data_IF_171549415743
#
_entry.id   IF_171549415743
#
_cell.length_a   1.000
_cell.length_b   1.000
_cell.length_c   1.000
_cell.angle_alpha   90.00
_cell.angle_beta   90.00
_cell.angle_gamma   90.00
#
_symmetry.space_group_name_H-M   'P 1'
#
loop_
_entity.id
_entity.type
_entity.pdbx_description
1 polymer ?
#
# COMPACT_ATOMS: atom_id res chain seq x y z
N UNK A 1 1.31 -18.86 -10.61
CA UNK A 1 -0.13 -17.70 -10.52
C UNK A 1 -1.57 -18.83 -10.21
N UNK A 2 -2.66 -18.43 -9.58
CA UNK A 2 -3.73 -19.11 -9.84
C UNK A 2 -4.64 -18.63 -10.74
N UNK A 3 -5.52 -19.28 -11.29
CA UNK A 3 -6.56 -18.96 -12.20
C UNK A 3 -7.32 -17.73 -12.28
N UNK A 4 -7.36 -16.41 -12.35
CA UNK A 4 -8.10 -15.91 -12.51
C UNK A 4 -9.86 -15.66 -12.44
N UNK A 5 -10.72 -15.96 -11.19
CA UNK A 5 -11.88 -16.04 -10.65
C UNK A 5 -11.93 -17.90 -10.57
N UNK A 6 -13.06 -18.04 -10.53
CA UNK A 6 -14.02 -19.60 -10.99
C UNK A 6 -14.95 -20.06 -11.92
N UNK A 7 -14.94 -19.06 -12.97
CA UNK A 7 -15.05 -19.62 -14.05
C UNK A 7 -14.86 -20.83 -14.86
N UNK A 8 -15.70 -21.56 -15.69
CA UNK A 8 -15.31 -22.45 -16.54
C UNK A 8 -14.34 -21.91 -18.06
N UNK A 9 -13.07 -22.40 -17.82
CA UNK A 9 -12.23 -22.06 -18.57
C UNK A 9 -12.35 -22.70 -20.60
N UNK A 10 -12.66 -22.06 -21.27
CA UNK A 10 -12.49 -22.88 -22.89
C UNK A 10 -10.87 -23.32 -23.10
N UNK A 11 -9.81 -22.86 -22.39
CA UNK A 11 -8.37 -23.23 -22.47
C UNK A 11 -7.77 -23.75 -20.98
N UNK A 12 -7.16 -24.72 -21.21
CA UNK A 12 -6.21 -25.36 -20.03
C UNK A 12 -6.00 -24.13 -19.18
N UNK A 13 -5.50 -23.62 -18.35
CA UNK A 13 -4.27 -22.93 -17.50
C UNK A 13 -3.28 -23.18 -16.32
N UNK A 14 -2.26 -23.32 -16.90
CA UNK A 14 -1.33 -24.07 -15.73
C UNK A 14 -0.82 -23.41 -14.74
N UNK A 15 -0.94 -23.92 -13.73
CA UNK A 15 -1.02 -23.00 -12.41
C UNK A 15 0.35 -23.04 -11.83
N UNK A 16 1.24 -23.92 -11.85
CA UNK A 16 2.44 -24.35 -11.67
C UNK A 16 3.61 -24.72 -13.01
N UNK A 17 4.23 -24.42 -12.81
CA UNK A 17 5.42 -24.88 -13.89
C UNK A 17 5.90 -26.10 -14.19
N UNK A 18 5.79 -26.86 -13.18
CA UNK A 18 6.22 -28.21 -12.40
C UNK A 18 4.82 -28.95 -13.15
N UNK A 19 3.57 -28.56 -13.62
CA UNK A 19 2.62 -29.01 -14.93
C UNK A 19 3.36 -30.44 -15.75
N UNK A 20 2.93 -31.49 -15.65
CA UNK A 20 3.95 -32.52 -16.87
C UNK A 20 3.39 -32.22 -17.80
N UNK A 21 2.47 -32.14 -18.53
CA UNK A 21 2.26 -31.52 -19.81
C UNK A 21 2.89 -29.86 -20.41
N UNK A 22 3.43 -29.09 -19.31
CA UNK A 22 4.52 -27.67 -19.63
C UNK A 22 5.83 -28.29 -19.92
N UNK A 23 6.24 -29.42 -18.91
CA UNK A 23 7.66 -29.83 -19.08
C UNK A 23 8.17 -30.39 -20.23
N UNK A 24 7.00 -30.94 -20.42
CA UNK A 24 7.67 -31.77 -22.37
C UNK A 24 8.00 -30.28 -23.28
N UNK A 25 7.01 -28.99 -23.13
CA UNK A 25 7.31 -28.71 -24.23
C UNK A 25 7.83 -26.79 -23.79
N UNK A 26 8.27 -26.67 -22.27
CA UNK A 26 8.85 -25.73 -22.07
C UNK A 26 10.40 -25.66 -22.63
N UNK A 27 10.93 -24.67 -23.15
CA UNK A 27 12.87 -24.61 -23.36
C UNK A 27 13.45 -24.48 -21.62
N UNK A 28 14.44 -24.93 -21.51
CA UNK A 28 15.38 -25.08 -20.11
C UNK A 28 15.31 -23.51 -19.52
N UNK A 29 14.94 -22.51 -20.04
CA UNK A 29 15.80 -20.77 -19.90
C UNK A 29 14.46 -20.28 -19.78
N UNK A 30 12.77 -20.28 -19.97
CA UNK A 30 12.41 -19.35 -19.71
C UNK A 30 11.76 -18.93 -18.14
N UNK A 31 11.91 -17.88 -17.53
CA UNK A 31 11.49 -17.02 -16.35
C UNK A 31 10.10 -16.60 -16.97
N UNK A 32 9.08 -17.62 -16.29
CA UNK A 32 7.79 -17.72 -15.96
C UNK A 32 7.15 -16.77 -15.02
N UNK A 33 8.10 -16.18 -14.39
CA UNK A 33 7.90 -15.09 -13.05
C UNK A 33 6.80 -13.40 -13.94
N UNK A 34 5.24 -13.82 -13.30
CA UNK A 34 4.82 -12.48 -13.59
C UNK A 34 4.93 -11.68 -12.65
N UNK A 35 4.44 -10.55 -12.39
CA UNK A 35 4.66 -10.14 -10.83
C UNK A 35 3.60 -8.26 -11.40
N UNK A 36 3.23 -7.85 -10.29
CA UNK A 36 2.72 -6.40 -10.41
C UNK A 36 3.56 -5.62 -9.54
N UNK A 37 3.18 -4.41 -10.09
CA UNK A 37 4.63 -3.12 -9.02
C UNK A 37 3.43 -2.12 -8.22
N UNK A 38 3.28 -1.54 -7.04
CA UNK A 38 2.63 -0.49 -6.91
C UNK A 38 3.64 0.36 -6.37
N UNK A 39 3.06 1.68 -6.54
CA UNK A 39 3.85 2.52 -5.65
C UNK A 39 2.06 3.04 -4.12
N UNK A 40 2.83 2.99 -3.24
CA UNK A 40 2.17 3.85 -2.35
C UNK A 40 2.50 4.76 -1.03
N UNK A 41 2.02 5.48 -0.46
CA UNK A 41 1.63 6.15 1.29
C UNK A 41 1.95 4.94 2.31
N UNK A 42 2.71 4.55 2.76
CA UNK A 42 2.52 3.62 3.46
C UNK A 42 1.89 4.25 5.06
N UNK A 43 0.58 3.57 5.01
CA UNK A 43 -0.14 3.98 5.78
C UNK A 43 -0.41 2.75 6.46
N UNK A 44 -0.99 3.04 8.01
CA UNK A 44 -1.42 2.04 8.97
C UNK A 44 -2.89 2.81 9.35
N UNK A 45 -4.00 2.06 9.29
CA UNK A 45 -5.25 2.35 9.11
C UNK A 45 -5.58 1.85 10.51
N UNK A 46 -6.34 3.12 11.44
CA UNK A 46 -6.81 3.16 13.06
C UNK A 46 -7.98 3.49 13.12
N UNK A 47 -9.11 2.25 13.24
CA UNK A 47 -10.45 2.52 12.68
C UNK A 47 -11.19 2.71 14.25
N UNK A 48 -11.77 3.94 14.70
CA UNK A 48 -12.57 4.03 15.91
C UNK A 48 -14.07 4.50 15.31
N UNK A 49 -14.88 3.81 16.71
CA UNK A 49 -16.23 4.25 16.38
C UNK A 49 -16.46 5.92 17.06
N UNK A 50 -16.85 7.02 16.55
CA UNK A 50 -16.85 8.11 17.11
C UNK A 50 -18.10 8.77 17.03
N UNK A 51 -18.62 9.61 17.83
CA UNK A 51 -19.72 10.86 17.78
C UNK A 51 -19.30 11.60 16.73
N UNK A 52 -20.50 12.98 16.75
CA UNK A 52 -20.70 13.88 15.40
C UNK A 52 -19.92 14.60 16.51
N UNK A 53 -19.38 15.28 17.90
CA UNK A 53 -18.83 16.20 18.37
C UNK A 53 -17.52 15.80 18.30
N UNK A 54 -16.71 14.33 18.02
CA UNK A 54 -15.38 14.25 17.53
C UNK A 54 -15.16 14.80 16.52
N UNK A 55 -15.67 14.74 15.61
CA UNK A 55 -15.50 14.91 14.08
C UNK A 55 -15.23 16.44 13.97
N UNK A 56 -16.23 17.24 14.45
CA UNK A 56 -16.07 18.74 14.49
C UNK A 56 -14.72 19.36 15.71
N UNK A 57 -14.75 18.78 16.47
CA UNK A 57 -13.56 18.76 17.83
C UNK A 57 -11.79 18.89 16.72
N UNK A 58 -12.10 18.14 15.87
CA UNK A 58 -10.90 18.17 15.66
C UNK A 58 -10.43 19.00 13.88
N UNK A 59 -11.72 19.88 13.22
CA UNK A 59 -11.79 20.07 12.61
C UNK A 59 -12.03 19.58 10.82
N UNK A 60 -12.82 18.03 11.38
CA UNK A 60 -12.66 17.79 10.56
C UNK A 60 -14.41 18.06 9.76
N UNK A 61 -14.84 16.98 8.66
CA UNK A 61 -15.89 17.03 8.11
C UNK A 61 -16.49 15.59 7.24
N UNK A 62 -17.45 15.62 7.84
CA UNK A 62 -18.05 13.91 7.65
C UNK A 62 -17.49 13.49 6.07
N UNK A 63 -16.96 12.71 5.54
CA UNK A 63 -17.26 11.70 4.61
C UNK A 63 -15.71 11.81 3.87
N UNK A 64 -14.69 13.19 4.42
CA UNK A 64 -13.44 14.07 3.80
C UNK A 64 -12.51 12.44 4.54
N UNK A 65 -11.29 12.96 3.48
CA UNK A 65 -9.87 12.15 3.75
C UNK A 65 -9.24 13.98 3.96
N UNK A 66 -8.96 14.24 5.04
CA UNK A 66 -8.33 15.32 5.41
C UNK A 66 -6.85 15.07 6.09
N UNK A 67 -6.01 15.75 5.71
CA UNK A 67 -4.60 15.79 6.37
C UNK A 67 -4.46 16.85 6.80
N UNK A 68 -3.91 16.14 8.37
CA UNK A 68 -4.18 17.32 9.99
C UNK A 68 -2.42 17.23 10.20
N UNK A 69 -2.16 17.94 11.08
CA UNK A 69 -0.88 17.89 11.63
C UNK A 69 -0.61 17.37 12.85
N UNK A 70 0.40 17.41 12.94
CA UNK A 70 1.13 16.04 14.26
C UNK A 70 0.52 16.16 15.27
N UNK A 71 0.05 17.27 15.82
CA UNK A 71 0.20 18.19 16.98
C UNK A 71 -1.57 17.54 17.19
N UNK A 72 -2.31 17.61 16.36
CA UNK A 72 -3.99 17.47 15.97
C UNK A 72 -3.49 15.78 16.13
N UNK A 73 -2.96 15.23 15.52
CA UNK A 73 -3.13 13.92 15.07
C UNK A 73 -2.97 12.80 16.24
N UNK A 74 -1.60 13.56 17.25
CA UNK A 74 -1.29 13.09 18.27
C UNK A 74 -2.44 13.30 19.57
N UNK A 75 -3.13 14.69 19.43
CA UNK A 75 -3.80 14.96 20.34
C UNK A 75 -5.38 14.12 20.05
N UNK A 76 -5.76 13.87 18.98
CA UNK A 76 -6.94 12.42 18.42
C UNK A 76 -6.41 11.34 18.52
N UNK A 77 -5.01 10.42 18.69
CA UNK A 77 -4.76 9.37 18.60
C UNK A 77 -4.89 9.16 20.42
N UNK A 78 -4.30 9.99 21.25
CA UNK A 78 -4.25 10.18 22.60
C UNK A 78 -5.81 10.15 23.13
N UNK A 79 -6.68 10.88 22.91
CA UNK A 79 -7.88 10.76 22.58
C UNK A 79 -8.55 9.21 22.75
N UNK A 80 -8.24 8.47 21.65
CA UNK A 80 -9.04 7.27 20.88
C UNK A 80 -8.58 6.03 21.93
N UNK A 81 -7.37 6.53 22.42
CA UNK A 81 -6.38 5.46 23.31
C UNK A 81 -7.29 5.47 24.72
N UNK A 82 -7.30 6.78 24.98
CA UNK A 82 -7.70 6.83 26.53
C UNK A 82 -9.42 6.35 27.00
N UNK A 83 -10.30 6.80 25.49
CA UNK A 83 -11.60 6.36 25.91
C UNK A 83 -11.64 4.68 25.38
N UNK A 84 -11.03 4.29 24.89
CA UNK A 84 -10.91 2.60 24.44
C UNK A 84 -11.61 2.31 23.30
N UNK A 85 -11.84 3.57 22.21
CA UNK A 85 -12.26 3.38 21.11
C UNK A 85 -11.62 2.78 19.45
N UNK A 86 -10.66 2.76 20.25
CA UNK A 86 -10.09 1.51 19.10
C UNK A 86 -10.17 0.70 18.59
N UNK A 87 -10.96 -0.02 17.44
CA UNK A 87 -11.42 -1.30 17.13
C UNK A 87 -10.73 -1.75 16.56
N UNK A 88 -9.69 -1.62 15.37
CA UNK A 88 -8.89 -2.00 14.90
C UNK A 88 -7.79 -1.47 14.22
N UNK A 89 -6.84 -2.24 14.05
CA UNK A 89 -5.84 -1.75 13.47
C UNK A 89 -4.81 -2.38 12.48
N UNK A 90 -5.15 -2.14 10.89
CA UNK A 90 -4.02 -2.90 10.27
C UNK A 90 -3.44 -2.09 9.09
N UNK A 91 -2.56 -2.70 8.44
CA UNK A 91 -1.90 -2.31 7.05
C UNK A 91 -3.17 -1.56 5.60
N UNK A 92 -2.65 -0.40 6.13
CA UNK A 92 -3.35 0.42 4.93
C UNK A 92 -3.01 0.88 3.98
N UNK A 93 -3.40 1.80 3.01
CA UNK A 93 -3.10 2.43 2.05
C UNK A 93 -3.74 2.24 0.65
N UNK A 94 -3.89 3.04 -0.37
CA UNK A 94 -4.86 2.26 -1.64
C UNK A 94 -4.28 1.49 -2.24
N UNK A 95 -3.23 1.67 -2.47
CA UNK A 95 -2.44 0.97 -3.29
C UNK A 95 -1.59 -0.49 -2.88
N UNK A 96 -1.61 -0.47 -1.20
CA UNK A 96 -1.31 -1.08 -0.18
C UNK A 96 -2.08 -2.39 0.14
N UNK A 97 -3.16 -2.00 -0.07
CA UNK A 97 -4.61 -2.67 -0.24
C UNK A 97 -4.62 -3.70 -1.64
N UNK A 98 -4.11 -3.00 -2.79
CA UNK A 98 -4.38 -3.13 -3.52
C UNK A 98 -3.17 -4.49 -3.86
N UNK A 99 -2.08 -4.07 -3.51
CA UNK A 99 -1.10 -5.14 -3.55
C UNK A 99 -1.50 -6.37 -3.13
N UNK A 100 -1.60 -6.06 -1.91
CA UNK A 100 -1.96 -7.21 -0.74
C UNK A 100 -3.09 -7.96 -1.44
N UNK A 101 -4.10 -7.44 -1.52
CA UNK A 101 -5.57 -8.37 -2.48
C UNK A 101 -5.16 -8.85 -3.66
N UNK A 102 -4.19 -8.23 -4.52
CA UNK A 102 -3.89 -9.32 -5.06
C UNK A 102 -2.88 -10.12 -5.13
N UNK A 103 -1.95 -10.03 -4.50
CA UNK A 103 -0.92 -11.35 -4.10
C UNK A 103 -2.27 -12.42 -2.76
N UNK A 104 -3.00 -12.14 -2.11
CA UNK A 104 -4.20 -12.60 -1.98
C UNK A 104 -4.93 -13.84 -2.98
N UNK A 105 -5.31 -13.23 -4.28
CA UNK A 105 -6.22 -13.84 -4.94
C UNK A 105 -5.61 -14.25 -5.83
N UNK A 106 -4.33 -13.61 -6.31
CA UNK A 106 -3.62 -14.61 -7.66
C UNK A 106 -2.50 -15.59 -6.89
N UNK A 107 -2.19 -15.91 -5.97
CA UNK A 107 -1.14 -16.40 -4.92
C UNK A 107 -0.10 -16.26 -5.38
N UNK A 108 0.38 -15.07 -5.83
CA UNK A 108 1.73 -14.35 -6.89
C UNK A 108 2.20 -13.26 -6.37
N UNK A 109 3.64 -13.27 -6.57
CA UNK A 109 4.09 -12.15 -5.77
C UNK A 109 3.70 -10.68 -6.67
N UNK A 110 3.14 -9.49 -5.60
CA UNK A 110 3.07 -8.26 -5.70
C UNK A 110 4.20 -7.61 -5.41
N UNK A 111 5.17 -6.25 -6.09
CA UNK A 111 5.89 -5.75 -5.33
C UNK A 111 5.48 -3.94 -4.91
N UNK A 112 5.57 -3.88 -3.38
CA UNK A 112 5.03 -2.18 -2.99
C UNK A 112 6.48 -1.97 -2.98
N UNK A 113 5.83 -0.50 -3.22
CA UNK A 113 7.14 0.33 -3.06
C UNK A 113 6.65 1.89 -2.59
N UNK A 114 7.17 2.11 -1.44
CA UNK A 114 7.17 3.15 -0.56
C UNK A 114 8.13 3.20 0.37
N UNK A 115 7.56 3.71 1.55
CA UNK A 115 9.00 3.86 2.86
C UNK A 115 8.73 3.08 3.97
N UNK A 116 9.74 3.18 5.01
CA UNK A 116 9.36 1.82 6.39
C UNK A 116 10.23 2.72 6.92
N UNK A 117 9.85 2.97 8.43
CA UNK A 117 11.17 3.61 9.38
C UNK A 117 12.06 2.31 9.19
N UNK A 118 13.22 3.06 9.06
CA UNK A 118 15.01 2.49 9.55
C UNK A 118 15.21 1.42 10.21
N UNK A 119 14.49 1.81 11.38
CA UNK A 119 14.52 0.96 12.78
C UNK A 119 12.79 0.59 13.61
N UNK A 120 12.57 -0.31 13.50
CA UNK A 120 11.36 -1.22 13.62
C UNK A 120 11.09 -1.71 15.02
N UNK A 121 10.59 -1.11 16.17
CA UNK A 121 10.25 -1.34 17.53
C UNK A 121 9.21 -2.62 17.21
N UNK A 122 9.06 -3.37 18.17
CA UNK A 122 7.78 -4.45 18.29
C UNK A 122 6.89 -3.97 18.79
N UNK A 123 5.71 -4.14 18.60
CA UNK A 123 4.16 -3.96 19.15
C UNK A 123 3.79 -1.83 18.17
N UNK A 124 4.86 -1.45 17.61
CA UNK A 124 4.90 -0.25 16.71
C UNK A 124 4.20 -0.95 15.74
N UNK A 125 3.57 0.66 14.92
CA UNK A 125 3.50 0.83 13.52
C UNK A 125 3.53 0.14 12.88
N UNK A 126 4.71 0.73 12.78
CA UNK A 126 5.78 -0.30 11.27
C UNK A 126 5.53 -1.75 11.50
N UNK A 127 5.87 -2.06 12.39
CA UNK A 127 5.96 -3.47 13.12
C UNK A 127 4.65 -4.30 12.83
N UNK A 128 3.23 -3.55 13.21
CA UNK A 128 2.10 -4.39 12.83
C UNK A 128 1.75 -4.19 11.44
N UNK A 129 2.45 -3.06 10.36
CA UNK A 129 2.18 -3.25 8.96
C UNK A 129 2.86 -4.16 8.27
N UNK A 130 3.92 -4.71 8.78
CA UNK A 130 4.87 -5.93 8.05
C UNK A 130 4.18 -7.13 8.51
N UNK A 131 3.61 -7.55 9.67
CA UNK A 131 2.74 -8.50 10.54
C UNK A 131 1.53 -8.67 9.69
N UNK A 132 0.88 -7.27 9.51
CA UNK A 132 -0.43 -7.69 8.86
C UNK A 132 -0.34 -7.61 6.78
N UNK A 133 0.41 -7.13 6.63
CA UNK A 133 0.84 -6.92 5.02
C UNK A 133 0.79 -8.99 4.41
N UNK A 134 0.74 -9.13 3.20
CA UNK A 134 0.34 -10.99 2.85
C UNK A 134 1.98 -11.23 2.48
N UNK A 135 2.03 -12.48 3.17
CA UNK A 135 2.73 -12.84 3.07
C UNK A 135 3.32 -12.83 1.80
N UNK A 136 2.77 -12.67 0.03
CA UNK A 136 3.43 -12.89 -0.73
C UNK A 136 3.67 -11.12 -1.47
N UNK A 137 3.11 -9.94 -1.06
CA UNK A 137 3.59 -8.96 -1.27
C UNK A 137 5.45 -8.87 -0.50
N UNK A 138 6.04 -8.41 -1.39
CA UNK A 138 7.32 -8.04 -1.51
C UNK A 138 7.44 -6.78 -0.51
N UNK A 139 7.76 -6.71 0.27
CA UNK A 139 8.38 -5.60 0.89
C UNK A 139 9.80 -4.87 0.58
N UNK A 140 10.72 -5.88 0.36
CA UNK A 140 11.86 -5.46 0.34
C UNK A 140 12.55 -4.22 -0.42
N UNK A 141 11.92 -3.76 -1.65
CA UNK A 141 11.92 -2.53 -1.83
C UNK A 141 11.72 -1.44 -1.34
N UNK A 142 11.00 -1.28 0.01
CA UNK A 142 10.63 -0.39 0.20
C UNK A 142 11.85 0.35 0.98
N UNK A 143 11.93 2.11 0.80
CA UNK A 143 12.88 2.91 1.22
C UNK A 143 13.08 3.06 2.86
N UNK A 144 14.12 3.13 3.55
CA UNK A 144 14.46 3.36 5.06
C UNK A 144 13.90 5.29 5.00
N UNK A 145 13.46 4.99 6.46
CA UNK A 145 13.18 6.30 6.19
C UNK A 145 13.25 6.77 8.46
N UNK A 146 13.62 8.12 8.22
CA UNK A 146 14.60 8.23 9.85
C UNK A 146 12.91 9.10 10.45
N UNK A 147 11.66 8.32 10.67
CA UNK A 147 10.74 9.18 10.62
C UNK A 147 9.47 8.01 10.71
N UNK A 148 8.27 8.50 11.02
CA UNK A 148 7.61 7.44 11.18
C UNK A 148 6.69 7.53 10.21
N UNK A 149 6.20 6.10 9.62
CA UNK A 149 5.22 5.86 8.58
C UNK A 149 3.69 6.79 8.72
N UNK A 150 2.97 6.70 7.95
CA UNK A 150 1.46 7.60 7.65
C UNK A 150 1.03 6.76 8.88
N UNK A 151 -0.03 7.53 9.33
CA UNK A 151 -1.42 7.06 10.09
C UNK A 151 -2.75 7.43 9.40
N UNK A 152 -3.28 6.62 9.56
CA UNK A 152 -5.29 6.77 9.01
C UNK A 152 -5.49 6.77 10.00
N UNK A 153 -6.46 7.65 10.31
CA UNK A 153 -7.49 7.59 11.80
C UNK A 153 -9.18 7.08 10.62
N UNK A 154 -9.29 6.25 10.93
CA UNK A 154 -10.60 6.19 10.10
C UNK A 154 -11.44 6.11 11.29
N UNK A 155 -12.44 7.48 10.89
CA UNK A 155 -13.58 8.25 11.80
C UNK A 155 -14.85 7.50 11.10
N UNK A 156 -15.59 6.36 12.25
CA UNK A 156 -16.95 5.72 11.83
C UNK A 156 -18.13 6.38 12.50
N UNK A 157 -18.77 7.24 12.10
CA UNK A 157 -19.71 7.46 12.66
C UNK A 157 -21.22 6.94 13.23
N UNK A 158 -22.36 7.27 13.52
CA UNK A 158 -23.49 6.13 14.10
C UNK A 158 -24.36 6.36 12.66
N UNK A 159 -24.18 7.02 11.91
CA UNK A 159 -24.65 6.77 10.28
C UNK A 159 -24.23 6.16 9.28
N UNK A 160 -22.77 5.58 10.31
CA UNK A 160 -21.97 4.76 9.40
C UNK A 160 -21.13 5.32 7.95
N UNK A 161 -21.05 6.74 8.07
CA UNK A 161 -20.35 7.63 7.44
C UNK A 161 -18.80 7.42 7.61
N UNK A 162 -17.87 7.28 7.01
CA UNK A 162 -16.37 7.31 7.40
C UNK A 162 -15.75 8.28 6.77
N UNK A 163 -14.85 8.62 7.76
CA UNK A 163 -14.39 10.16 7.59
C UNK A 163 -12.93 9.73 8.20
N UNK A 164 -11.81 10.46 7.26
CA UNK A 164 -10.60 9.88 7.28
C UNK A 164 -9.46 10.98 7.45
N UNK A 165 -8.63 10.77 8.86
CA UNK A 165 -7.80 12.02 9.52
C UNK A 165 -6.22 11.29 8.90
N UNK A 166 -6.00 11.81 8.11
CA UNK A 166 -4.36 11.52 7.86
C UNK A 166 -3.29 12.19 8.52
N UNK A 167 -2.36 11.68 9.00
CA UNK A 167 -1.16 12.34 9.76
C UNK A 167 0.37 11.81 8.72
N UNK A 168 0.91 12.33 7.65
CA UNK A 168 2.07 11.54 6.86
C UNK A 168 2.67 11.23 7.09
N UNK A 169 3.09 11.86 8.37
CA UNK A 169 4.95 11.09 8.86
C UNK A 169 5.94 11.59 7.86
N UNK A 170 6.50 10.55 7.35
CA UNK A 170 7.45 10.65 6.09
C UNK A 170 6.61 9.40 4.95
N UNK A 171 5.14 9.20 4.91
CA UNK A 171 5.02 8.81 3.98
C UNK A 171 5.60 8.78 2.14
N UNK A 172 5.45 10.77 1.95
CA UNK A 172 5.92 11.22 0.46
C UNK A 172 7.40 10.77 1.02
N UNK A 173 8.49 10.50 1.36
CA UNK A 173 9.88 10.68 1.39
C UNK A 173 10.23 9.61 0.46
N UNK A 174 9.58 9.13 -0.07
CA UNK A 174 10.35 7.80 -0.95
C UNK A 174 10.74 9.29 -2.53
N UNK A 175 12.12 8.68 -2.58
CA UNK A 175 12.89 9.23 -3.53
C UNK A 175 13.05 8.52 -4.85
N UNK A 176 13.32 9.56 -5.89
CA UNK A 176 12.89 8.80 -7.15
C UNK A 176 14.51 7.59 -7.21
N UNK A 177 15.90 7.95 -6.52
CA UNK A 177 16.69 6.88 -6.70
C UNK A 177 16.42 5.49 -6.41
N UNK A 178 15.78 5.49 -5.57
CA UNK A 178 14.55 4.11 -4.70
C UNK A 178 14.35 3.19 -5.38
N UNK A 179 13.52 4.03 -6.83
CA UNK A 179 12.44 3.36 -7.75
C UNK A 179 13.51 2.14 -8.29
N UNK A 180 13.51 1.38 -7.92
CA UNK A 180 14.07 0.21 -8.97
C UNK A 180 13.86 -0.18 -10.34
N UNK A 181 14.57 0.80 -11.18
CA UNK A 181 13.96 0.03 -13.02
C UNK A 181 14.25 -2.08 -13.23
N UNK A 182 14.57 -2.35 -12.69
CA UNK A 182 14.76 -4.06 -13.13
C UNK A 182 13.24 -4.54 -12.51
N UNK A 183 13.35 -4.44 -11.28
CA UNK A 183 11.71 -4.55 -10.95
C UNK A 183 10.23 -4.41 -11.66
N UNK A 184 10.26 -2.66 -12.21
CA UNK A 184 9.82 -2.43 -13.38
C UNK A 184 9.28 -3.03 -14.26
N UNK A 185 10.71 -2.86 -14.80
CA UNK A 185 10.86 -3.65 -16.41
C UNK A 185 10.87 -5.06 -16.76
N UNK A 186 10.45 -5.89 -15.45
CA UNK A 186 9.96 -7.16 -15.36
C UNK A 186 8.30 -7.14 -15.03
N UNK A 187 7.40 -5.97 -14.47
CA UNK A 187 6.08 -6.11 -14.13
C UNK A 187 5.16 -6.05 -15.35
N UNK A 188 4.30 -6.83 -15.25
CA UNK A 188 3.07 -6.86 -15.59
C UNK A 188 2.18 -5.05 -15.96
N UNK A 189 2.25 -4.50 -14.71
CA UNK A 189 1.91 -3.48 -14.46
C UNK A 189 2.13 -2.42 -13.34
N UNK A 190 2.48 -1.51 -13.31
CA UNK A 190 2.36 -0.44 -12.55
C UNK A 190 1.20 0.10 -11.99
N UNK A 191 1.10 0.18 -11.30
CA UNK A 191 -0.37 0.82 -10.52
C UNK A 191 0.00 1.64 -9.12
N UNK A 192 -1.16 2.55 -9.70
CA UNK A 192 -0.77 4.55 -8.96
C UNK A 192 -2.02 5.02 -8.63
N UNK A 193 -1.98 5.56 -7.69
CA UNK A 193 -3.26 6.56 -6.83
C UNK A 193 -3.42 7.89 -6.92
N UNK A 194 -4.29 8.88 -7.04
CA UNK A 194 -4.38 10.25 -7.39
C UNK A 194 -3.94 10.78 -5.63
N UNK A 195 -3.38 10.06 -4.63
CA UNK A 195 -3.11 11.00 -3.38
C UNK A 195 -1.21 10.82 -3.23
N UNK A 196 -0.91 10.02 -4.78
CA UNK A 196 0.77 10.50 -4.61
C UNK A 196 1.11 12.04 -5.32
N UNK A 197 0.43 12.40 -5.74
CA UNK A 197 0.51 14.30 -5.86
C UNK A 197 0.00 15.26 -5.10
N UNK A 198 -0.80 14.52 -3.62
CA UNK A 198 -1.39 15.15 -2.71
C UNK A 198 0.03 14.94 -1.69
N UNK A 199 1.16 16.02 -1.70
CA UNK A 199 2.00 16.09 -0.14
C UNK A 199 2.66 17.68 0.08
N UNK A 200 3.10 17.61 0.78
CA UNK A 200 3.60 19.39 1.16
C UNK A 200 4.79 19.41 -0.18
N UNK A 201 4.80 20.99 -0.52
CA UNK A 201 5.39 21.00 -1.50
C UNK A 201 6.85 20.84 -0.88
N UNK A 202 7.65 20.37 -2.12
CA UNK A 202 9.44 19.73 -2.09
C UNK A 202 9.51 18.16 -1.41
N UNK A 203 8.61 17.67 -1.21
CA UNK A 203 8.38 16.13 -1.05
C UNK A 203 8.91 15.67 -2.07
N UNK A 204 9.58 14.43 -2.11
CA UNK A 204 9.95 13.87 -3.40
C UNK A 204 8.87 12.63 -3.77
N UNK A 205 8.24 12.49 -3.64
CA UNK A 205 7.16 11.07 -3.87
C UNK A 205 6.50 11.95 -5.19
N UNK A 206 6.12 12.75 -5.77
CA UNK A 206 5.77 12.95 -7.38
C UNK A 206 6.80 12.61 -8.48
N UNK A 207 8.15 13.08 -7.59
CA UNK A 207 9.23 12.93 -8.45
C UNK A 207 9.46 11.15 -8.74
N UNK A 208 9.32 10.37 -7.80
CA UNK A 208 9.51 9.20 -7.63
C UNK A 208 8.56 8.72 -8.52
N UNK A 209 7.13 8.88 -8.28
CA UNK A 209 5.93 8.40 -9.07
C UNK A 209 6.49 8.70 -10.57
N UNK A 210 7.12 9.73 -11.02
CA UNK A 210 7.53 9.99 -12.39
C UNK A 210 8.74 9.20 -12.79
N UNK A 211 9.71 8.95 -11.82
CA UNK A 211 10.49 8.02 -12.26
C UNK A 211 10.18 6.87 -12.59
N UNK A 212 9.07 6.18 -11.54
CA UNK A 212 8.29 4.93 -12.08
C UNK A 212 7.63 4.64 -13.07
N UNK A 213 7.09 5.86 -13.81
CA UNK A 213 6.43 6.44 -14.81
C UNK A 213 7.35 6.21 -16.38
N UNK A 214 8.39 6.91 -16.04
CA UNK A 214 10.07 6.90 -17.04
C UNK A 214 10.19 5.54 -17.24
N UNK A 215 10.37 4.73 -16.13
CA UNK A 215 10.91 3.03 -15.87
C UNK A 215 9.74 2.51 -17.12
N UNK A 216 8.34 2.83 -16.84
CA UNK A 216 7.67 2.06 -16.94
C UNK A 216 6.74 2.20 -18.96
N UNK A 217 7.33 2.89 -19.42
CA UNK A 217 7.60 3.90 -20.32
C UNK A 217 9.04 3.09 -21.10
N UNK A 218 9.44 3.19 -20.35
CA UNK A 218 11.29 2.53 -21.25
C UNK A 218 10.69 1.49 -21.12
N UNK A 219 10.39 0.48 -20.99
CA UNK A 219 9.99 -1.01 -20.82
C UNK A 219 8.64 -1.83 -21.52
N UNK A 220 7.68 -0.84 -21.57
CA UNK A 220 6.54 -1.31 -22.05
C UNK A 220 5.38 -1.69 -21.21
N UNK A 221 5.91 -1.28 -20.28
CA UNK A 221 4.34 -1.44 -18.92
C UNK A 221 3.35 -0.40 -18.90
N UNK A 222 2.60 -1.45 -18.42
CA UNK A 222 1.29 0.00 -18.90
C UNK A 222 1.30 0.40 -17.23
N UNK A 223 0.62 1.39 -17.15
CA UNK A 223 0.63 2.27 -16.02
C UNK A 223 -1.08 2.46 -15.97
N UNK A 224 -1.54 2.91 -14.20
CA UNK A 224 -2.71 3.19 -14.22
C UNK A 224 -2.56 3.47 -12.62
#
# INVERSE_FOLDING_TARGET
MKFPGKRKSKHYFPVNARDPLLQQIQPDNESNVAWVVGIDQTLVDIEAKVDEAFIVRYGLSAGHSLVIEDDVAEALYQELVRNDLITHQFAGGTIGNTMHNYSVLADDRSVLLGVMCSNIEIGGYAYRYLCNTSSRTDLNYLQGVDGAIGRCFTLISDSGERTFAISPGHMNKLRPESIPESVIAGASALVLTSYLVRCKPGEPMPDATMQAIAYAKKHDVRWS
#
